data_IF_571249165222
#
_entry.id   IF_571249165222
#
_cell.length_a   1.000
_cell.length_b   1.000
_cell.length_c   1.000
_cell.angle_alpha   90.00
_cell.angle_beta   90.00
_cell.angle_gamma   90.00
#
_symmetry.space_group_name_H-M   'P 1'
#
loop_
_entity.id
_entity.type
_entity.pdbx_description
1 polymer ?
#
# COMPACT_ATOMS: atom_id res chain seq x y z
N UNK A 1 21.15 -30.98 -5.70
CA UNK A 1 20.33 -30.17 -6.45
C UNK A 1 19.07 -29.74 -5.53
N UNK A 2 19.18 -28.55 -5.39
CA UNK A 2 18.06 -27.48 -4.44
C UNK A 2 16.48 -27.84 -5.52
N UNK A 3 15.74 -28.22 -5.44
CA UNK A 3 14.83 -28.77 -5.94
C UNK A 3 13.96 -27.10 -6.58
N UNK A 4 13.41 -27.40 -7.98
CA UNK A 4 13.05 -25.55 -8.41
C UNK A 4 11.79 -25.09 -7.74
N UNK A 5 11.12 -25.83 -7.18
CA UNK A 5 9.89 -25.17 -6.17
C UNK A 5 10.70 -24.72 -4.94
N UNK A 6 11.64 -25.16 -4.15
CA UNK A 6 12.48 -24.23 -3.26
C UNK A 6 13.27 -23.33 -3.89
N UNK A 7 13.22 -22.78 -4.85
CA UNK A 7 14.65 -22.19 -4.69
C UNK A 7 13.34 -21.12 -5.80
N UNK A 8 12.17 -21.77 -6.00
CA UNK A 8 11.13 -20.39 -6.22
C UNK A 8 10.67 -19.80 -4.63
N UNK A 9 9.99 -20.59 -3.57
CA UNK A 9 9.51 -20.04 -2.77
C UNK A 9 10.60 -19.05 -1.60
N UNK A 10 12.10 -19.25 -2.11
CA UNK A 10 12.98 -18.65 -1.54
C UNK A 10 12.75 -17.21 -1.98
N UNK A 11 12.54 -16.95 -3.28
CA UNK A 11 12.88 -16.63 -4.11
C UNK A 11 11.10 -15.05 -3.73
N UNK A 12 10.52 -15.92 -3.80
CA UNK A 12 8.80 -15.24 -3.20
C UNK A 12 9.30 -14.62 -1.82
N UNK A 13 9.73 -15.34 -0.77
CA UNK A 13 10.11 -14.79 0.14
C UNK A 13 11.22 -13.59 0.41
N UNK A 14 11.90 -13.29 -0.41
CA UNK A 14 12.49 -12.31 -0.70
C UNK A 14 12.11 -11.40 -1.47
N UNK A 15 11.29 -11.73 -2.34
CA UNK A 15 10.60 -10.33 -2.60
C UNK A 15 9.05 -10.14 -1.72
N UNK A 16 8.83 -10.80 -0.70
CA UNK A 16 8.05 -10.19 0.44
C UNK A 16 8.70 -9.45 1.43
N UNK A 17 10.25 -9.96 1.39
CA UNK A 17 10.94 -9.01 2.63
C UNK A 17 11.00 -7.59 2.25
N UNK A 18 11.54 -7.96 0.63
CA UNK A 18 11.63 -6.34 -0.24
C UNK A 18 10.08 -5.20 -0.40
N UNK A 19 9.59 -6.01 -0.50
CA UNK A 19 7.99 -5.44 -0.38
C UNK A 19 7.69 -4.94 1.16
N UNK A 20 8.09 -5.34 2.49
CA UNK A 20 8.23 -5.28 3.52
C UNK A 20 8.80 -3.80 3.72
N UNK A 21 10.30 -3.92 3.59
CA UNK A 21 10.91 -2.84 3.75
C UNK A 21 11.03 -1.25 3.12
N UNK A 22 10.28 -2.10 1.50
CA UNK A 22 9.81 -0.72 1.11
C UNK A 22 8.67 0.35 1.28
N UNK A 23 7.83 -0.65 1.82
CA UNK A 23 5.94 0.10 2.79
C UNK A 23 6.82 0.72 4.23
N UNK A 24 7.69 0.49 4.56
CA UNK A 24 8.17 0.80 5.78
C UNK A 24 9.15 2.08 5.69
N UNK A 25 9.91 1.72 4.61
CA UNK A 25 11.11 3.02 4.25
C UNK A 25 9.92 4.06 3.66
N UNK A 26 9.15 3.81 2.98
CA UNK A 26 7.70 4.63 2.39
C UNK A 26 7.02 5.12 3.17
N UNK A 27 6.60 4.96 4.68
CA UNK A 27 5.86 5.20 5.53
C UNK A 27 6.96 6.37 6.06
N UNK A 28 8.11 5.83 6.88
CA UNK A 28 9.25 7.10 7.07
C UNK A 28 9.46 8.16 6.36
N UNK A 29 9.63 8.04 4.93
CA UNK A 29 9.45 9.53 3.68
C UNK A 29 8.25 9.86 3.87
N UNK A 30 6.96 9.36 4.02
CA UNK A 30 5.70 10.25 4.36
C UNK A 30 5.86 10.98 5.46
N UNK A 31 6.27 10.44 6.61
CA UNK A 31 6.67 11.24 8.07
C UNK A 31 7.65 12.68 8.18
N UNK A 32 8.41 12.24 6.99
CA UNK A 32 9.70 13.44 6.92
C UNK A 32 9.02 14.29 5.76
N UNK A 33 7.76 13.94 5.34
CA UNK A 33 7.07 15.40 4.49
C UNK A 33 6.05 16.68 5.64
N UNK A 34 6.54 17.74 5.00
CA UNK A 34 6.67 19.35 6.26
C UNK A 34 6.39 20.41 5.03
N UNK A 35 6.44 21.11 5.78
CA UNK A 35 6.38 22.74 5.15
C UNK A 35 7.51 23.07 4.09
N UNK A 36 9.29 22.48 4.31
CA UNK A 36 10.69 22.76 3.94
C UNK A 36 10.74 21.63 2.95
N UNK A 37 9.71 20.25 3.33
CA UNK A 37 10.53 19.14 2.38
C UNK A 37 8.66 18.26 1.58
N UNK A 38 8.83 18.63 0.41
CA UNK A 38 7.77 18.44 0.11
C UNK A 38 8.29 17.45 -1.35
N UNK A 39 9.23 16.87 -1.05
CA UNK A 39 9.63 15.87 -1.46
C UNK A 39 9.05 14.90 -2.10
N UNK A 40 7.53 14.62 -2.55
CA UNK A 40 6.87 13.39 -2.72
C UNK A 40 6.94 12.34 -4.10
N UNK A 41 7.68 12.33 -4.81
CA UNK A 41 8.22 11.67 -5.86
C UNK A 41 9.10 10.88 -5.29
N UNK A 42 9.98 10.26 -4.05
CA UNK A 42 10.85 9.81 -3.28
C UNK A 42 9.63 8.89 -2.96
N UNK A 43 8.66 9.21 -1.54
CA UNK A 43 7.84 8.31 -1.11
C UNK A 43 6.73 7.34 -1.91
N UNK A 44 6.31 8.11 -2.71
CA UNK A 44 5.54 7.84 -4.13
C UNK A 44 6.31 6.37 -4.94
N UNK A 45 7.24 6.61 -5.22
CA UNK A 45 8.59 5.68 -6.28
C UNK A 45 8.42 4.69 -5.00
N UNK A 46 8.63 4.21 -3.65
CA UNK A 46 8.98 3.14 -2.60
C UNK A 46 7.44 2.68 -2.34
N UNK A 47 6.37 3.48 -1.81
CA UNK A 47 5.28 2.83 -2.12
C UNK A 47 4.86 2.26 -2.58
N UNK A 48 4.81 2.88 -4.14
CA UNK A 48 3.74 2.67 -5.01
C UNK A 48 4.83 0.62 -5.46
N UNK A 49 6.30 0.52 -5.12
CA UNK A 49 7.05 0.03 -5.54
C UNK A 49 6.68 -1.84 -4.64
N UNK A 50 6.68 -1.25 -3.33
CA UNK A 50 5.80 -1.68 -2.22
C UNK A 50 4.68 -2.47 -2.32
N UNK A 51 3.87 -2.03 -2.47
CA UNK A 51 2.50 -2.30 -2.16
C UNK A 51 2.24 -3.02 -3.49
N UNK A 52 2.68 -2.90 -4.33
CA UNK A 52 2.34 -3.87 -5.56
C UNK A 52 3.23 -5.04 -5.45
N UNK A 53 4.67 -5.07 -5.09
CA UNK A 53 5.33 -6.14 -5.00
C UNK A 53 4.67 -7.29 -3.80
N UNK A 54 4.07 -6.50 -2.76
CA UNK A 54 3.24 -7.21 -1.67
C UNK A 54 2.17 -7.52 -2.19
N UNK A 55 1.22 -7.67 -2.58
CA UNK A 55 0.08 -7.68 -3.29
C UNK A 55 0.13 -8.60 -4.26
N UNK A 56 1.18 -8.16 -5.00
CA UNK A 56 1.41 -9.78 -6.27
C UNK A 56 2.30 -11.38 -5.07
N UNK A 57 2.97 -10.59 -4.24
CA UNK A 57 3.08 -11.84 -3.38
C UNK A 57 2.16 -12.79 -2.33
N UNK A 58 1.17 -11.57 -2.21
CA UNK A 58 -0.04 -12.30 -1.93
C UNK A 58 -0.95 -13.20 -2.82
N UNK A 59 -0.62 -12.64 -3.78
CA UNK A 59 -1.12 -13.58 -5.10
C UNK A 59 -1.01 -14.94 -5.24
N UNK A 60 0.41 -14.52 -5.16
CA UNK A 60 0.90 -16.04 -5.40
C UNK A 60 1.22 -17.22 -4.68
N UNK A 61 1.02 -16.74 -3.37
CA UNK A 61 0.57 -17.57 -2.39
C UNK A 61 -0.31 -17.90 -2.17
N UNK A 62 -1.66 -17.15 -2.28
CA UNK A 62 -3.09 -17.39 -2.49
C UNK A 62 -3.44 -18.29 -4.10
N UNK A 63 -2.60 -18.47 -4.86
CA UNK A 63 -2.50 -19.07 -5.95
C UNK A 63 -2.51 -20.49 -6.14
N UNK A 64 -1.11 -20.64 -5.38
CA UNK A 64 -0.40 -21.94 -5.29
C UNK A 64 -1.18 -22.72 -4.33
N UNK A 65 -1.65 -22.08 -3.12
CA UNK A 65 -2.80 -22.82 -2.23
C UNK A 65 -3.61 -23.81 -2.42
N UNK A 66 -4.72 -23.09 -3.82
CA UNK A 66 -5.22 -23.26 -4.75
C UNK A 66 -4.97 -24.46 -5.81
N UNK A 67 -3.87 -24.03 -6.31
CA UNK A 67 -3.55 -24.85 -7.84
C UNK A 67 -2.50 -26.09 -7.38
N UNK A 68 -1.39 -26.08 -6.48
CA UNK A 68 -0.38 -26.10 -5.90
C UNK A 68 0.84 -26.27 -7.23
N UNK A 69 0.21 -25.12 -7.89
CA UNK A 69 1.77 -24.15 -8.22
C UNK A 69 1.77 -22.93 -7.90
N UNK A 70 2.92 -22.40 -8.31
CA UNK A 70 2.84 -20.90 -8.35
C UNK A 70 2.43 -20.06 -9.85
N UNK A 71 1.66 -19.32 -10.02
CA UNK A 71 1.13 -18.17 -11.17
C UNK A 71 2.22 -17.98 -12.07
N UNK A 72 2.06 -18.64 -13.31
CA UNK A 72 3.27 -18.01 -14.71
C UNK A 72 3.21 -16.44 -14.62
N UNK A 73 4.43 -16.28 -15.66
CA UNK A 73 4.45 -14.77 -15.84
C UNK A 73 2.91 -14.13 -15.97
N UNK A 74 2.40 -14.66 -16.81
CA UNK A 74 1.32 -14.16 -17.98
C UNK A 74 0.41 -13.89 -16.88
N UNK A 75 0.01 -15.16 -15.87
CA UNK A 75 -1.15 -14.96 -15.16
C UNK A 75 -0.71 -14.00 -14.15
N UNK A 76 0.68 -14.01 -13.23
CA UNK A 76 0.40 -12.81 -12.34
C UNK A 76 0.72 -11.41 -13.00
N UNK A 77 1.06 -11.31 -14.59
CA UNK A 77 0.44 -9.89 -15.49
C UNK A 77 -1.07 -9.86 -15.36
N UNK A 78 -1.95 -10.99 -15.62
CA UNK A 78 -2.90 -10.65 -15.79
C UNK A 78 -3.95 -10.20 -14.56
N UNK A 79 -3.16 -10.38 -13.21
CA UNK A 79 -4.04 -10.39 -12.45
C UNK A 79 -3.48 -8.43 -11.52
N UNK A 80 -2.68 -7.84 -12.71
CA UNK A 80 -2.00 -6.53 -12.38
C UNK A 80 -2.79 -5.61 -13.71
N UNK A 81 -3.72 -5.98 -14.52
CA UNK A 81 -4.41 -5.41 -15.35
C UNK A 81 -3.83 -5.62 -16.78
N UNK A 82 -4.00 -4.54 -17.34
CA UNK A 82 -3.44 -4.30 -18.76
C UNK A 82 -2.17 -4.30 -18.79
N UNK A 83 -1.54 -3.47 -17.95
CA UNK A 83 0.26 -2.95 -17.69
C UNK A 83 1.00 -4.67 -17.30
N UNK A 84 0.16 -5.06 -16.42
CA UNK A 84 0.83 -5.87 -15.32
C UNK A 84 1.21 -5.18 -13.81
N UNK A 85 1.06 -3.60 -13.44
CA UNK A 85 1.80 -2.99 -12.25
C UNK A 85 0.00 -2.61 -11.48
N UNK A 86 -0.88 -3.02 -12.03
CA UNK A 86 -2.24 -1.82 -11.39
C UNK A 86 -2.55 -2.75 -10.05
N UNK A 87 -2.26 -1.59 -8.86
CA UNK A 87 -2.40 -1.64 -7.72
C UNK A 87 -3.64 -1.68 -7.42
N UNK A 88 -4.36 -1.24 -8.24
CA UNK A 88 -5.92 -1.39 -8.07
C UNK A 88 -6.78 -3.19 -8.46
N UNK A 89 -6.45 -2.86 -9.67
CA UNK A 89 -6.41 -4.46 -9.73
C UNK A 89 -6.15 -5.52 -9.37
N UNK A 90 -4.88 -5.67 -8.95
CA UNK A 90 -4.19 -6.61 -8.13
C UNK A 90 -5.09 -6.19 -6.60
N UNK A 91 -5.44 -5.53 -6.09
CA UNK A 91 -6.37 -5.56 -4.38
C UNK A 91 -7.47 -6.24 -5.03
N UNK A 92 -8.22 -5.72 -5.94
CA UNK A 92 -9.65 -6.56 -6.56
C UNK A 92 -9.16 -8.19 -6.95
N UNK A 93 -8.43 -8.88 -7.33
CA UNK A 93 -8.04 -9.63 -7.33
C UNK A 93 -7.79 -10.35 -6.07
N UNK A 94 -7.11 -10.11 -5.13
CA UNK A 94 -6.79 -10.52 -3.88
C UNK A 94 -8.14 -10.45 -2.89
N UNK A 95 -8.98 -9.78 -3.07
CA UNK A 95 -10.58 -9.18 -2.47
C UNK A 95 -11.55 -10.06 -2.76
N UNK A 96 -11.61 -10.16 -3.94
CA UNK A 96 -12.48 -11.35 -4.72
C UNK A 96 -12.61 -12.92 -4.63
N UNK A 97 -10.96 -13.03 -4.85
CA UNK A 97 -10.28 -14.52 -5.05
C UNK A 97 -9.64 -15.02 -4.22
N UNK A 98 -8.78 -14.50 -3.11
CA UNK A 98 -8.29 -14.75 -2.18
C UNK A 98 -8.51 -14.40 -0.51
N UNK A 99 -9.28 -13.74 -0.48
CA UNK A 99 -8.89 -12.82 1.08
C UNK A 99 -10.61 -13.94 1.60
N UNK A 100 -10.31 -14.92 2.26
CA UNK A 100 -10.69 -15.63 2.93
C UNK A 100 -11.80 -15.22 4.26
N UNK A 101 -12.23 -15.30 4.84
CA UNK A 101 -13.40 -15.38 5.93
C UNK A 101 -13.61 -17.23 6.51
N UNK A 102 -12.52 -17.17 7.40
CA UNK A 102 -12.75 -18.86 8.40
C UNK A 102 -13.72 -18.77 8.61
N UNK A 103 -14.92 -18.18 9.42
CA UNK A 103 -16.20 -18.74 9.44
C UNK A 103 -17.20 -16.91 9.54
N UNK A 104 -18.55 -17.31 9.60
CA UNK A 104 -19.37 -16.10 9.04
C UNK A 104 -19.74 -15.24 10.83
N UNK A 105 -18.70 -15.20 11.70
CA UNK A 105 -18.57 -14.94 12.92
C UNK A 105 -17.18 -13.89 12.62
N UNK A 106 -16.35 -14.38 12.10
CA UNK A 106 -15.46 -13.72 12.45
C UNK A 106 -15.40 -12.17 12.08
N UNK A 107 -16.39 -10.93 12.37
CA UNK A 107 -16.61 -9.88 12.79
C UNK A 107 -15.28 -8.79 11.80
N UNK A 108 -14.23 -8.92 12.76
CA UNK A 108 -12.75 -8.32 12.89
C UNK A 108 -12.64 -8.78 10.92
N UNK A 109 -12.42 -9.68 10.89
CA UNK A 109 -12.10 -9.92 8.84
C UNK A 109 -12.91 -9.41 8.34
N UNK A 110 -14.66 -9.41 8.34
CA UNK A 110 -15.39 -8.96 7.50
C UNK A 110 -15.24 -7.22 7.70
N UNK A 111 -14.76 -6.83 8.71
CA UNK A 111 -14.55 -5.06 8.64
C UNK A 111 -13.29 -4.51 8.16
N UNK A 112 -11.54 -5.74 7.88
CA UNK A 112 -11.21 -5.38 7.21
C UNK A 112 -11.12 -6.09 5.86
N UNK A 113 -11.87 -6.83 5.31
CA UNK A 113 -12.53 -6.52 3.66
C UNK A 113 -12.84 -5.44 3.49
N UNK A 114 -14.44 -5.26 4.25
CA UNK A 114 -15.16 -3.98 3.91
C UNK A 114 -14.21 -3.04 4.19
N UNK A 115 -13.18 -2.12 4.22
CA UNK A 115 -12.67 -1.43 4.51
C UNK A 115 -11.38 -1.38 3.55
N UNK A 116 -11.10 -3.06 3.16
CA UNK A 116 -10.06 -3.33 1.71
C UNK A 116 -10.81 -2.77 0.90
N UNK A 117 -11.88 -3.16 0.66
CA UNK A 117 -12.91 -3.32 -0.76
C UNK A 117 -13.60 -1.69 -0.53
N UNK A 118 -14.02 -0.96 0.25
CA UNK A 118 -15.09 -0.06 -0.33
C UNK A 118 -14.58 1.61 0.74
N UNK A 119 -13.63 1.36 1.54
CA UNK A 119 -12.96 3.17 1.85
C UNK A 119 -12.41 3.86 0.86
N UNK A 120 -12.99 4.83 0.40
CA UNK A 120 -12.84 5.57 -0.08
C UNK A 120 -11.72 6.81 -0.43
N UNK A 121 -11.08 6.75 0.79
CA UNK A 121 -9.60 7.03 0.58
C UNK A 121 -8.43 6.80 0.88
N UNK A 122 -9.13 5.21 1.20
CA UNK A 122 -7.63 4.64 0.79
C UNK A 122 -7.73 3.73 -0.91
N UNK A 123 -9.02 3.81 -1.66
CA UNK A 123 -9.34 3.48 -2.56
C UNK A 123 -8.58 4.75 -3.76
N UNK A 124 -8.47 6.03 -3.01
CA UNK A 124 -8.12 7.64 -3.81
C UNK A 124 -6.24 7.24 -3.53
N UNK A 125 -5.89 6.80 -2.64
CA UNK A 125 -4.74 6.61 -2.46
C UNK A 125 -3.86 5.69 -3.21
N UNK A 126 -4.64 4.31 -3.22
CA UNK A 126 -3.77 3.60 -3.94
C UNK A 126 -4.34 3.61 -5.36
N UNK A 127 -5.09 4.51 -5.65
CA UNK A 127 -5.22 4.70 -7.16
C UNK A 127 -3.93 5.94 -7.66
N UNK A 128 -3.63 6.90 -6.46
CA UNK A 128 -2.21 7.63 -6.78
C UNK A 128 -1.47 7.11 -6.86
N UNK A 129 -1.06 6.05 -5.99
CA UNK A 129 -0.10 5.19 -6.17
C UNK A 129 0.42 4.41 -7.08
N UNK A 130 -1.29 3.58 -7.94
CA UNK A 130 -0.49 2.87 -9.21
C UNK A 130 -0.45 3.77 -10.36
N UNK A 131 -1.34 4.87 -10.48
CA UNK A 131 -1.00 5.92 -11.44
C UNK A 131 0.80 6.49 -11.37
N UNK A 132 1.24 6.84 -10.25
CA UNK A 132 2.57 6.76 -10.29
C UNK A 132 3.43 6.32 -10.43
N UNK A 133 3.38 4.97 -10.28
CA UNK A 133 4.05 3.55 -10.32
C UNK A 133 4.08 3.32 -12.03
N UNK A 134 2.55 3.33 -12.47
CA UNK A 134 2.56 3.40 -13.87
C UNK A 134 3.48 3.86 -15.01
N UNK A 135 3.03 5.28 -14.58
CA UNK A 135 3.02 6.86 -16.03
C UNK A 135 3.67 7.72 -15.37
N UNK A 136 2.99 8.42 -14.22
CA UNK A 136 3.34 9.72 -14.01
C UNK A 136 4.36 10.31 -13.20
N UNK A 137 5.52 9.04 -13.13
CA UNK A 137 6.84 9.32 -12.77
C UNK A 137 7.65 10.55 -13.44
N UNK A 138 7.62 10.80 -14.53
CA UNK A 138 7.73 11.31 -15.92
C UNK A 138 6.97 12.71 -16.25
N UNK A 139 5.91 12.76 -15.13
CA UNK A 139 5.00 13.69 -16.12
C UNK A 139 5.40 14.83 -16.39
N UNK A 140 6.31 15.65 -15.61
CA UNK A 140 7.06 16.49 -16.20
C UNK A 140 8.03 16.96 -17.87
N UNK A 141 8.44 15.43 -18.16
CA UNK A 141 8.67 15.66 -19.13
C UNK A 141 7.48 15.42 -20.35
N UNK A 142 6.17 14.76 -20.09
CA UNK A 142 5.21 14.79 -20.57
C UNK A 142 4.75 15.98 -21.06
N UNK A 143 4.92 17.12 -19.90
CA UNK A 143 5.07 18.45 -20.46
C UNK A 143 5.77 19.38 -21.24
N UNK A 144 6.73 18.78 -20.73
CA UNK A 144 8.22 19.40 -22.14
C UNK A 144 8.27 19.21 -23.21
N UNK A 145 7.57 17.99 -23.37
CA UNK A 145 7.69 17.65 -24.59
C UNK A 145 6.43 17.62 -25.34
N UNK A 146 5.24 18.37 -24.66
CA UNK A 146 4.38 18.83 -24.95
C UNK A 146 2.82 17.10 -25.18
N UNK A 147 3.60 16.17 -24.51
CA UNK A 147 2.87 14.88 -25.51
C UNK A 147 1.34 15.03 -25.58
N UNK A 148 0.91 14.91 -26.64
CA UNK A 148 -0.60 15.04 -26.83
C UNK A 148 -1.80 14.52 -25.23
N UNK A 149 -1.33 13.39 -25.12
CA UNK A 149 -2.32 13.00 -24.01
C UNK A 149 -0.96 12.75 -22.69
N UNK A 150 -0.71 13.98 -22.02
CA UNK A 150 0.17 14.04 -20.71
C UNK A 150 -0.98 13.14 -19.33
N UNK A 151 0.48 12.10 -18.67
CA UNK A 151 -0.02 11.06 -17.55
C UNK A 151 -0.98 12.30 -16.48
N UNK A 152 -1.56 11.65 -15.83
CA UNK A 152 -2.27 12.26 -14.52
C UNK A 152 -0.98 12.71 -13.41
N UNK A 153 -1.35 14.30 -13.39
CA UNK A 153 -0.28 15.05 -12.35
C UNK A 153 0.04 14.81 -11.15
N UNK A 154 0.12 13.08 -10.66
CA UNK A 154 0.03 12.62 -9.57
C UNK A 154 0.41 13.86 -7.60
N UNK A 155 1.15 14.37 -8.27
CA UNK A 155 1.85 15.51 -7.78
C UNK A 155 0.41 16.59 -6.68
N UNK A 156 0.07 16.78 -7.99
CA UNK A 156 -1.47 17.95 -7.60
C UNK A 156 -2.63 17.06 -7.22
N UNK A 157 -2.75 16.08 -7.73
CA UNK A 157 -3.96 15.02 -7.01
C UNK A 157 -3.59 14.52 -5.85
N UNK A 158 -2.39 14.44 -5.07
CA UNK A 158 -1.87 14.30 -3.72
C UNK A 158 -2.12 15.38 -3.02
N UNK A 159 -1.64 16.49 -3.05
CA UNK A 159 -1.64 17.65 -2.28
C UNK A 159 -3.02 17.58 -2.60
N UNK A 160 -4.24 17.76 -3.21
CA UNK A 160 -5.52 17.68 -3.44
C UNK A 160 -6.11 16.75 -2.37
N UNK A 161 -5.81 15.40 -2.25
CA UNK A 161 -6.09 14.34 -1.24
C UNK A 161 -5.60 15.02 0.08
N UNK A 162 -4.32 15.74 0.19
CA UNK A 162 -4.40 15.94 1.61
C UNK A 162 -5.09 17.16 2.28
N UNK A 163 -5.44 17.96 1.20
CA UNK A 163 -6.51 18.98 1.49
C UNK A 163 -7.70 18.26 2.29
N UNK A 164 -8.25 17.28 1.69
CA UNK A 164 -9.42 16.40 1.92
C UNK A 164 -9.32 15.74 3.55
N UNK A 165 -7.76 15.27 3.82
CA UNK A 165 -7.72 14.94 4.98
C UNK A 165 -7.63 15.79 5.86
N UNK A 166 -6.69 16.86 5.59
CA UNK A 166 -6.97 18.21 6.60
C UNK A 166 -8.16 18.94 6.87
N UNK A 167 -8.81 18.60 6.00
CA UNK A 167 -10.65 19.32 6.45
C UNK A 167 -11.20 18.41 7.71
N UNK A 168 -11.08 17.27 7.98
CA UNK A 168 -11.57 16.45 8.44
C UNK A 168 -11.04 17.03 10.50
N UNK A 169 -10.03 17.43 10.37
CA UNK A 169 -9.91 18.43 11.42
C UNK A 169 -9.82 19.74 11.70
N UNK A 170 -11.51 20.48 11.65
CA UNK A 170 -11.57 21.85 11.40
C UNK A 170 -10.57 22.80 12.42
N UNK A 171 -10.15 22.41 13.41
CA UNK A 171 -8.78 23.56 14.83
C UNK A 171 -7.98 22.96 13.71
N UNK A 172 -6.90 21.83 13.07
CA UNK A 172 -5.92 22.48 12.86
C UNK A 172 -5.85 22.69 11.36
N UNK A 173 -6.94 22.46 10.33
CA UNK A 173 -7.29 23.20 9.38
C UNK A 173 -6.95 24.75 9.27
N UNK A 174 -7.52 25.07 10.25
CA UNK A 174 -7.61 26.45 10.04
C UNK A 174 -6.09 27.20 10.47
N UNK A 175 -5.84 26.73 11.91
CA UNK A 175 -4.04 26.42 12.04
C UNK A 175 -3.21 26.62 10.86
N UNK A 176 -3.66 25.48 10.28
CA UNK A 176 -2.37 25.67 8.63
C UNK A 176 -2.45 26.66 7.93
N UNK A 177 -3.25 27.21 7.98
CA UNK A 177 -3.34 28.26 7.21
C UNK A 177 -2.80 29.80 7.44
N UNK A 178 -2.18 29.90 9.20
CA UNK A 178 -1.73 31.06 9.69
C UNK A 178 -0.33 31.24 9.11
N UNK A 179 0.43 32.34 9.14
CA UNK A 179 1.89 32.33 8.79
C UNK A 179 2.70 31.73 9.74
N UNK A 180 2.34 30.96 11.11
CA UNK A 180 3.38 30.22 11.59
C UNK A 180 3.65 29.01 11.49
N UNK A 181 4.94 28.89 11.27
CA UNK A 181 5.19 27.74 10.57
C UNK A 181 5.51 26.55 11.35
N UNK A 182 4.80 26.77 12.84
CA UNK A 182 4.52 25.32 13.98
C UNK A 182 3.28 24.80 13.61
N UNK A 183 2.30 25.99 13.42
CA UNK A 183 1.17 25.14 12.72
C UNK A 183 1.10 24.55 11.52
N UNK A 184 1.66 24.85 10.31
CA UNK A 184 2.46 24.58 9.37
C UNK A 184 2.43 23.38 8.99
N UNK A 185 3.35 22.48 10.42
CA UNK A 185 3.98 21.57 10.79
C UNK A 185 3.43 20.57 11.54
N UNK A 186 2.21 21.16 12.37
CA UNK A 186 1.34 20.51 12.66
C UNK A 186 0.21 19.88 11.85
N UNK A 187 -0.54 20.48 10.84
CA UNK A 187 -1.02 20.09 9.89
C UNK A 187 -0.73 18.80 9.26
N UNK A 188 0.81 19.37 8.76
CA UNK A 188 1.59 18.15 7.75
C UNK A 188 1.42 16.58 8.64
N UNK A 189 2.14 17.26 10.01
CA UNK A 189 2.03 15.95 10.72
C UNK A 189 0.68 15.32 11.08
N UNK A 190 -0.27 15.89 11.10
CA UNK A 190 -1.83 15.42 10.86
C UNK A 190 -1.82 14.45 9.80
N UNK A 191 -1.26 15.46 8.33
CA UNK A 191 -2.03 14.47 7.21
C UNK A 191 -1.02 13.41 7.48
N UNK A 192 -0.06 13.13 7.63
CA UNK A 192 1.33 12.07 7.55
C UNK A 192 0.27 11.05 8.11
N UNK A 193 0.22 11.31 9.28
CA UNK A 193 -0.10 10.08 10.65
C UNK A 193 -1.81 9.75 9.91
N UNK A 194 -2.70 10.31 8.86
CA UNK A 194 -3.93 9.69 8.60
C UNK A 194 -3.04 8.84 7.13
N UNK A 195 -2.88 9.41 6.45
CA UNK A 195 -1.94 8.37 5.18
C UNK A 195 -1.43 7.30 5.65
N UNK A 196 -0.39 7.04 6.77
CA UNK A 196 0.40 5.86 7.36
C UNK A 196 -0.85 5.07 8.03
N UNK A 197 -2.02 5.57 8.54
CA UNK A 197 -2.97 5.07 9.66
C UNK A 197 -3.60 4.05 8.26
N UNK A 198 -3.80 4.80 7.35
CA UNK A 198 -4.57 4.21 6.40
C UNK A 198 -4.34 3.16 5.58
N UNK A 199 -2.66 3.18 5.05
CA UNK A 199 -2.02 2.12 4.38
C UNK A 199 -1.07 1.03 5.62
N UNK A 200 -1.04 1.75 6.87
CA UNK A 200 -1.20 0.27 8.13
C UNK A 200 -2.38 -0.42 8.12
N UNK A 201 -3.39 0.08 8.42
CA UNK A 201 -4.83 -0.91 7.94
C UNK A 201 -4.75 -1.62 7.31
N UNK A 202 -5.00 -0.87 5.79
CA UNK A 202 -4.56 -1.91 4.60
C UNK A 202 -3.96 -3.45 4.81
N UNK A 203 -2.30 -3.28 5.04
CA UNK A 203 -1.31 -4.48 5.11
C UNK A 203 -1.55 -4.78 6.05
N UNK A 204 -2.09 -4.53 7.55
CA UNK A 204 -2.52 -5.16 8.75
C UNK A 204 -3.46 -6.07 8.25
N UNK A 205 -4.57 -5.71 7.46
CA UNK A 205 -5.85 -6.54 7.55
C UNK A 205 -5.24 -7.80 6.48
N UNK A 206 -4.40 -7.59 5.38
CA UNK A 206 -4.14 -8.42 4.73
C UNK A 206 -3.24 -9.18 5.06
N UNK A 207 -2.15 -8.85 5.79
CA UNK A 207 -1.39 -9.89 6.93
C UNK A 207 -1.96 -10.78 8.12
N UNK A 208 -3.21 -10.23 8.43
CA UNK A 208 -4.11 -10.94 9.16
C UNK A 208 -4.44 -12.27 8.24
N UNK A 209 -4.57 -12.40 7.24
CA UNK A 209 -4.37 -13.42 6.23
C UNK A 209 -3.64 -14.64 6.10
N UNK A 210 -2.37 -14.34 6.55
CA UNK A 210 -1.13 -15.68 6.95
C UNK A 210 -1.27 -16.37 8.23
N UNK A 211 -1.94 -15.58 8.89
CA UNK A 211 -2.19 -16.20 9.69
C UNK A 211 -3.56 -16.82 10.87
N UNK A 212 -4.52 -15.84 10.75
CA UNK A 212 -5.86 -15.93 11.44
C UNK A 212 -6.77 -16.43 10.58
N UNK A 213 -6.32 -16.66 9.27
CA UNK A 213 -7.27 -17.41 8.12
C UNK A 213 -6.20 -18.08 7.47
N UNK A 214 -6.53 -19.27 6.75
CA UNK A 214 -5.50 -20.19 6.35
C UNK A 214 -5.27 -19.91 4.33
N UNK A 215 -4.65 -18.32 4.16
CA UNK A 215 -3.92 -18.40 2.98
C UNK A 215 -3.33 -19.09 2.44
N UNK A 216 -3.25 -20.54 3.22
CA UNK A 216 -2.39 -21.41 2.87
C UNK A 216 -1.06 -21.98 3.46
N UNK A 217 -0.44 -23.27 3.86
CA UNK A 217 0.91 -23.65 4.84
C UNK A 217 2.18 -22.82 4.24
N UNK A 218 2.25 -22.54 2.86
CA UNK A 218 3.41 -21.59 2.76
C UNK A 218 3.18 -20.13 3.26
N UNK A 219 2.06 -19.76 3.23
CA UNK A 219 1.66 -18.23 3.47
C UNK A 219 2.09 -17.65 5.43
N UNK A 220 1.66 -19.00 5.59
CA UNK A 220 1.68 -19.16 7.58
C UNK A 220 3.42 -19.58 7.46
N UNK A 221 4.10 -19.96 6.71
CA UNK A 221 5.85 -20.33 7.07
C UNK A 221 6.41 -18.66 6.78
N UNK A 222 5.81 -17.61 6.09
CA UNK A 222 6.13 -16.15 5.93
C UNK A 222 5.47 -15.07 6.82
N UNK A 223 4.88 -15.69 7.89
CA UNK A 223 4.23 -15.16 8.73
C UNK A 223 5.16 -14.21 10.03
N UNK A 224 5.97 -14.80 9.81
CA UNK A 224 7.30 -13.72 10.80
C UNK A 224 7.69 -12.75 9.99
N UNK A 225 7.70 -12.40 8.30
CA UNK A 225 8.19 -11.15 7.69
C UNK A 225 7.33 -10.01 7.93
N UNK A 226 6.19 -10.70 8.59
CA UNK A 226 5.11 -9.45 8.12
C UNK A 226 4.45 -9.07 9.65
N UNK A 227 4.69 -9.95 10.28
CA UNK A 227 4.44 -9.83 12.62
C UNK A 227 4.68 -8.44 12.48
N UNK A 228 5.37 -7.38 12.05
CA UNK A 228 5.45 -6.38 12.64
C UNK A 228 3.72 -5.29 11.89
N UNK A 229 3.77 -5.82 11.03
CA UNK A 229 1.94 -4.85 10.64
C UNK A 229 0.95 -5.90 11.24
N UNK A 230 0.92 -6.98 11.70
CA UNK A 230 0.10 -7.79 11.75
C UNK A 230 -0.37 -7.47 13.68
N UNK A 231 0.71 -6.77 14.09
CA UNK A 231 0.88 -6.75 15.93
C UNK A 231 -0.19 -5.00 15.93
N UNK A 232 -0.24 -4.21 14.68
CA UNK A 232 -0.46 -2.68 14.55
C UNK A 232 -1.92 -2.84 15.55
N UNK A 233 -1.55 -2.29 16.28
CA UNK A 233 -3.36 -2.17 17.24
C UNK A 233 -4.16 -0.67 16.46
N UNK A 234 -5.58 -0.69 16.60
CA UNK A 234 -6.34 0.31 16.25
C UNK A 234 -5.89 1.87 17.04
N UNK A 235 -5.64 1.77 18.21
CA UNK A 235 -5.12 3.12 18.86
C UNK A 235 -3.37 3.19 18.58
N UNK A 236 -2.60 2.37 17.43
CA UNK A 236 -1.58 2.85 17.40
C UNK A 236 -1.77 3.19 15.80
N UNK A 237 -2.49 3.04 15.09
CA UNK A 237 -2.63 3.39 13.68
C UNK A 237 -1.86 5.22 13.74
N UNK A 238 -1.21 5.02 12.77
CA UNK A 238 -0.22 6.22 11.99
C UNK A 238 0.57 6.62 13.05
N UNK A 239 0.53 6.54 14.24
CA UNK A 239 1.95 6.49 15.29
C UNK A 239 2.93 6.28 15.49
N UNK A 240 3.19 5.18 14.71
CA UNK A 240 4.37 4.63 14.70
C UNK A 240 5.60 5.30 14.14
N UNK A 241 6.75 5.21 14.60
CA UNK A 241 7.92 6.17 13.92
C UNK A 241 8.83 5.21 13.22
N UNK A 242 8.90 4.90 11.93
CA UNK A 242 9.32 4.28 10.63
C UNK A 242 10.91 5.14 10.43
N UNK A 243 11.28 6.08 11.29
CA UNK A 243 12.84 6.68 11.05
C UNK A 243 13.73 5.75 11.74
N UNK A 244 13.03 4.50 12.33
CA UNK A 244 14.13 3.64 13.61
C UNK A 244 14.65 2.62 12.40
#
# INVERSE_FOLDING_TARGET
MIDNETVKKLHLLQELRNSINLIKLGFGEIQKINMENDFYHLPLQILSSGIERFLKCYLCLGYHEKNDEFPNFDQLKFFGGKTGHGIIELKEEVINNYFLLRNEKDEFLKEDKNFIKNNQKLNTLLHLLSEFGKYSRYYNLDVVTSKRNPSLNVEQEWKDFETILLKENQSVYKRFFSVNVKFSNEGYNYINSRIVALLEKFIRGLARQFTFVDLGELAKSFSGDIFFFLKIKDEDLGKKNYDE
#
